data_IF_835291643935
#
_entry.id   IF_835291643935
#
_cell.length_a   1.000
_cell.length_b   1.000
_cell.length_c   1.000
_cell.angle_alpha   90.00
_cell.angle_beta   90.00
_cell.angle_gamma   90.00
#
_symmetry.space_group_name_H-M   'P 1'
#
loop_
_entity.id
_entity.type
_entity.pdbx_description
1 polymer ?
#
# COMPACT_ATOMS: atom_id res chain seq x y z
N UNK A 1 13.19 5.27 -10.01
CA UNK A 1 11.96 5.12 -9.33
C UNK A 1 11.76 5.23 -8.06
N UNK A 2 11.44 6.57 -7.59
CA UNK A 2 11.45 6.40 -6.17
C UNK A 2 9.65 5.42 -5.72
N UNK A 3 10.17 4.45 -5.31
CA UNK A 3 8.46 4.00 -5.06
C UNK A 3 8.12 4.00 -3.25
N UNK A 4 6.61 4.20 -3.26
CA UNK A 4 6.06 4.58 -2.27
C UNK A 4 4.88 3.31 -2.21
N UNK A 5 5.46 2.43 -0.86
CA UNK A 5 4.59 1.54 -0.41
C UNK A 5 3.34 2.37 0.29
N UNK A 6 2.00 2.27 0.56
CA UNK A 6 1.13 2.64 1.55
C UNK A 6 0.47 1.65 1.69
N UNK A 7 0.66 0.66 3.06
CA UNK A 7 -0.49 -0.32 3.16
C UNK A 7 -1.38 0.09 3.75
N UNK A 8 -2.76 -0.57 3.21
CA UNK A 8 -4.17 -0.09 4.25
C UNK A 8 -5.34 -1.56 4.15
N UNK A 9 -5.73 -1.38 5.31
CA UNK A 9 -6.68 -2.47 5.48
C UNK A 9 -8.00 -1.86 4.86
N UNK A 10 -8.60 -2.50 3.89
CA UNK A 10 -9.63 -2.68 3.83
C UNK A 10 -10.66 -3.89 3.93
N UNK A 11 -12.18 -3.60 4.63
CA UNK A 11 -13.03 -4.90 5.18
C UNK A 11 -14.03 -5.76 4.20
N UNK A 12 -14.00 -5.14 2.79
CA UNK A 12 -14.40 -5.24 1.62
C UNK A 12 -14.31 -6.26 0.82
N UNK A 13 -15.42 -7.59 0.87
CA UNK A 13 -15.01 -9.00 0.31
C UNK A 13 -14.10 -8.77 -1.50
N UNK A 14 -13.19 -9.44 -1.81
CA UNK A 14 -12.69 -9.75 -2.96
C UNK A 14 -13.44 -10.19 -3.98
N UNK A 15 -14.50 -11.26 -3.92
CA UNK A 15 -14.85 -11.41 -5.16
C UNK A 15 -16.00 -10.76 -5.90
N UNK A 16 -15.92 -9.31 -5.83
CA UNK A 16 -16.11 -8.55 -6.68
C UNK A 16 -15.24 -7.35 -7.73
N UNK A 17 -13.84 -7.37 -7.15
CA UNK A 17 -12.73 -7.08 -7.80
C UNK A 17 -12.07 -7.43 -8.99
N UNK A 18 -12.26 -8.60 -9.54
CA UNK A 18 -12.27 -9.41 -10.95
C UNK A 18 -13.05 -8.56 -12.23
N UNK A 19 -13.90 -8.67 -11.59
CA UNK A 19 -15.25 -7.91 -12.73
C UNK A 19 -15.54 -6.23 -12.83
N UNK A 20 -14.48 -6.03 -12.13
CA UNK A 20 -14.30 -4.48 -11.87
C UNK A 20 -12.92 -4.22 -12.61
N UNK A 21 -11.43 -4.71 -12.49
CA UNK A 21 -10.91 -4.58 -13.44
C UNK A 21 -10.60 -4.78 -14.93
N UNK A 22 -11.74 -5.64 -15.07
CA UNK A 22 -12.10 -6.10 -16.43
C UNK A 22 -12.24 -4.95 -17.41
N UNK A 23 -13.53 -4.01 -16.33
CA UNK A 23 -13.87 -2.68 -16.90
C UNK A 23 -13.41 -1.25 -16.99
N UNK A 24 -12.43 -1.45 -16.21
CA UNK A 24 -10.92 0.11 -16.43
C UNK A 24 -10.27 -0.26 -16.97
N UNK A 25 -9.62 0.90 -17.65
CA UNK A 25 -8.56 1.38 -18.23
C UNK A 25 -7.33 0.44 -18.93
N UNK A 26 -7.02 1.45 -20.04
CA UNK A 26 -6.00 -0.16 -21.00
C UNK A 26 -4.80 0.26 -20.42
N UNK A 27 -4.35 0.76 -18.86
CA UNK A 27 -2.58 0.60 -18.26
C UNK A 27 -3.03 -0.06 -16.98
N UNK A 28 -3.88 -1.22 -16.65
CA UNK A 28 -4.01 -1.69 -15.35
C UNK A 28 -3.80 -3.08 -15.65
N UNK A 29 -3.12 -3.66 -14.98
CA UNK A 29 -2.92 -5.17 -15.43
C UNK A 29 -3.35 -5.70 -13.41
N UNK A 30 -4.06 -6.68 -13.72
CA UNK A 30 -4.32 -7.69 -11.98
C UNK A 30 -4.07 -9.00 -12.19
N UNK A 31 -3.05 -9.08 -11.40
CA UNK A 31 -2.53 -10.40 -11.15
C UNK A 31 -3.13 -11.13 -9.90
N UNK A 32 -3.93 -12.35 -9.83
CA UNK A 32 -4.46 -12.80 -8.65
C UNK A 32 -3.33 -13.78 -8.38
N UNK A 33 -4.04 -14.05 -7.23
CA UNK A 33 -2.58 -15.02 -6.54
C UNK A 33 -1.61 -14.63 -6.61
N UNK A 34 -0.97 -13.46 -6.73
CA UNK A 34 0.47 -13.17 -6.79
C UNK A 34 1.35 -13.80 -5.64
N UNK A 35 0.77 -14.02 -4.51
CA UNK A 35 1.53 -14.76 -3.05
C UNK A 35 0.72 -15.77 -3.31
N UNK A 36 1.43 -17.11 -2.86
CA UNK A 36 0.15 -18.33 -2.58
C UNK A 36 -0.49 -17.86 -1.05
N UNK A 37 -1.24 -18.93 -0.64
CA UNK A 37 -2.13 -18.84 0.42
C UNK A 37 -1.14 -18.61 1.84
N UNK A 38 -0.16 -19.40 1.88
CA UNK A 38 0.60 -19.77 2.98
C UNK A 38 0.98 -18.58 3.23
N UNK A 39 2.28 -18.19 2.18
CA UNK A 39 3.27 -16.59 1.84
C UNK A 39 2.17 -15.16 2.25
N UNK A 40 1.25 -15.63 1.88
CA UNK A 40 -0.22 -14.20 2.21
C UNK A 40 -0.01 -14.11 3.45
N UNK A 41 -0.43 -14.74 4.06
CA UNK A 41 -0.64 -15.46 5.74
C UNK A 41 0.67 -15.04 6.72
N UNK A 42 1.75 -14.95 5.91
CA UNK A 42 2.89 -14.79 7.00
C UNK A 42 3.41 -13.58 6.50
N UNK A 43 2.93 -12.68 5.35
CA UNK A 43 3.22 -11.54 5.03
C UNK A 43 2.00 -10.67 5.91
N UNK A 44 0.70 -11.10 5.78
CA UNK A 44 -0.22 -10.04 6.77
C UNK A 44 -0.01 -10.43 8.04
N UNK A 45 0.90 -11.63 8.80
CA UNK A 45 0.97 -11.48 9.98
C UNK A 45 2.49 -10.75 10.55
N UNK A 46 3.59 -10.44 9.31
CA UNK A 46 4.18 -9.16 9.38
C UNK A 46 4.09 -8.17 9.85
N UNK A 47 3.00 -7.89 8.33
CA UNK A 47 2.62 -6.53 8.32
C UNK A 47 1.11 -6.26 9.26
N UNK A 48 0.48 -6.61 10.21
CA UNK A 48 -0.07 -6.38 11.06
C UNK A 48 0.62 -5.74 12.27
N UNK A 49 2.13 -6.61 12.48
CA UNK A 49 2.97 -5.43 13.21
C UNK A 49 3.74 -4.26 12.93
N UNK A 50 3.21 -4.10 11.90
CA UNK A 50 3.88 -2.09 11.47
C UNK A 50 2.97 -1.48 12.44
N UNK A 51 3.88 0.01 12.49
CA UNK A 51 3.40 0.91 13.53
C UNK A 51 2.24 1.96 12.75
N UNK A 52 1.29 1.52 12.64
CA UNK A 52 0.05 2.21 11.65
C UNK A 52 -0.36 3.06 12.56
N UNK A 53 -0.34 4.51 11.72
CA UNK A 53 -1.21 5.57 12.59
C UNK A 53 -2.60 5.96 11.80
N UNK A 54 -3.40 6.78 12.77
CA UNK A 54 -4.28 7.29 12.50
C UNK A 54 -4.33 8.67 11.76
N UNK A 55 -4.02 9.20 10.66
CA UNK A 55 -3.86 10.23 10.28
C UNK A 55 -4.96 11.13 9.77
N UNK A 56 -4.80 12.57 10.52
CA UNK A 56 -5.70 13.54 10.42
C UNK A 56 -5.74 13.80 8.88
N UNK A 57 -6.95 14.06 7.69
CA UNK A 57 -6.59 13.96 6.26
C UNK A 57 -7.28 15.54 6.36
N UNK A 58 -6.91 16.87 5.67
CA UNK A 58 -7.79 17.73 4.90
C UNK A 58 -8.23 17.52 3.68
N UNK A 59 -9.50 17.51 3.67
CA UNK A 59 -10.42 17.69 2.41
C UNK A 59 -11.24 18.85 1.87
N UNK A 60 -10.59 19.58 0.91
CA UNK A 60 -11.65 20.64 0.90
C UNK A 60 -11.61 21.54 1.92
N UNK A 61 -10.81 21.77 2.81
CA UNK A 61 -10.68 23.12 3.64
C UNK A 61 -10.80 22.35 5.65
N UNK A 62 -11.86 20.94 4.98
CA UNK A 62 -12.49 19.96 6.45
C UNK A 62 -11.13 19.27 6.56
N UNK A 63 -11.22 18.52 8.22
CA UNK A 63 -10.44 17.75 8.51
C UNK A 63 -11.18 16.82 8.49
N UNK A 64 -10.49 15.62 8.58
CA UNK A 64 -11.56 14.04 8.55
C UNK A 64 -10.88 13.04 9.17
N UNK A 65 -11.18 12.30 10.20
CA UNK A 65 -10.04 10.57 10.25
C UNK A 65 -10.59 9.65 9.62
N UNK A 66 -9.97 9.56 8.73
CA UNK A 66 -9.76 7.97 7.93
C UNK A 66 -10.76 6.88 9.06
N UNK A 67 -11.59 6.26 9.10
CA UNK A 67 -11.47 4.48 9.35
C UNK A 67 -10.28 3.96 8.77
N UNK A 68 -9.10 4.27 9.11
CA UNK A 68 -8.44 3.10 8.56
C UNK A 68 -6.85 3.67 8.77
N UNK A 69 -5.70 2.50 9.85
CA UNK A 69 -4.55 3.00 9.86
C UNK A 69 -3.87 3.14 8.87
N UNK A 70 -2.98 4.08 9.00
CA UNK A 70 -1.54 3.51 7.53
C UNK A 70 -0.62 3.78 7.93
N UNK A 71 0.50 3.32 7.43
CA UNK A 71 2.17 3.55 7.41
C UNK A 71 2.30 3.92 5.97
N UNK A 72 3.93 4.37 5.55
CA UNK A 72 4.58 4.61 4.99
C UNK A 72 5.77 3.87 4.75
N UNK A 73 6.35 3.61 3.56
CA UNK A 73 7.87 3.11 3.89
C UNK A 73 8.66 4.17 2.61
N UNK A 74 9.85 3.83 2.48
CA UNK A 74 10.73 4.35 1.33
C UNK A 74 11.77 4.52 1.88
N UNK A 75 12.61 5.53 0.48
CA UNK A 75 14.01 5.82 0.64
C UNK A 75 14.38 6.80 1.72
N UNK A 76 16.01 6.51 2.39
CA UNK A 76 15.73 7.63 3.32
C UNK A 76 15.92 9.07 2.33
N UNK A 77 15.50 9.96 3.60
CA UNK A 77 15.14 11.38 2.46
C UNK A 77 14.16 11.49 1.84
N UNK A 78 13.36 10.60 1.47
CA UNK A 78 11.93 11.06 0.99
C UNK A 78 11.16 12.17 1.69
N UNK A 79 10.33 12.89 1.30
CA UNK A 79 9.64 13.71 1.71
C UNK A 79 8.43 13.24 0.95
N UNK A 80 7.70 13.02 1.57
CA UNK A 80 5.87 12.99 0.42
C UNK A 80 4.50 14.31 1.19
N UNK A 81 4.49 15.31 0.45
CA UNK A 81 3.47 15.80 0.69
C UNK A 81 2.20 16.07 -0.01
N UNK A 82 1.41 15.58 0.82
CA UNK A 82 -0.18 15.79 0.01
C UNK A 82 -0.89 17.37 0.37
N UNK A 83 -2.01 17.44 -0.18
CA UNK A 83 -2.98 18.08 0.80
C UNK A 83 -2.31 19.04 2.06
N UNK A 84 -1.51 19.73 1.47
CA UNK A 84 -0.72 19.93 3.07
C UNK A 84 -0.40 19.46 4.00
N UNK A 85 -0.28 18.24 3.78
CA UNK A 85 0.16 16.75 4.92
C UNK A 85 1.93 16.59 4.48
N UNK A 86 2.73 16.89 5.19
CA UNK A 86 3.77 16.21 4.76
C UNK A 86 4.01 14.76 5.40
N UNK A 87 4.24 13.20 4.81
CA UNK A 87 4.58 12.78 5.50
C UNK A 87 6.05 11.93 5.16
N UNK A 88 6.67 11.68 6.44
CA UNK A 88 8.09 11.29 6.51
C UNK A 88 7.38 9.63 6.42
N UNK A 89 8.14 8.63 5.43
CA UNK A 89 8.02 7.82 5.68
C UNK A 89 9.06 6.65 6.83
N UNK A 90 8.59 5.75 6.89
CA UNK A 90 9.59 5.10 6.86
C UNK A 90 10.49 3.87 6.91
N UNK A 91 12.36 3.93 6.92
CA UNK A 91 12.71 2.77 6.18
C UNK A 91 12.49 1.69 5.93
N UNK A 92 12.60 1.14 4.85
CA UNK A 92 12.44 0.13 4.47
C UNK A 92 12.63 -0.77 5.49
N UNK A 93 11.74 -1.98 5.87
CA UNK A 93 11.96 -3.00 6.49
C UNK A 93 12.39 -4.35 5.19
N UNK A 94 12.60 -5.21 5.99
CA UNK A 94 12.96 -6.94 5.09
C UNK A 94 11.48 -7.05 4.53
N UNK A 95 10.61 -6.99 5.33
CA UNK A 95 9.03 -7.43 4.43
C UNK A 95 8.65 -6.26 3.55
N UNK A 96 9.15 -5.08 3.43
CA UNK A 96 8.63 -4.43 2.79
C UNK A 96 9.32 -4.15 1.15
N UNK A 97 10.56 -4.24 1.95
CA UNK A 97 11.68 -4.50 1.00
C UNK A 97 11.42 -6.14 -0.23
N UNK A 98 11.33 -7.04 0.43
CA UNK A 98 10.69 -8.07 -0.10
C UNK A 98 9.46 -8.21 -1.10
N UNK A 99 8.59 -7.34 -0.60
CA UNK A 99 7.16 -6.81 -1.37
C UNK A 99 7.65 -6.41 -2.69
N UNK A 100 8.14 -5.11 -2.45
CA UNK A 100 8.78 -3.95 -3.62
C UNK A 100 9.67 -5.18 -4.59
N UNK A 101 10.73 -5.90 -3.98
CA UNK A 101 11.31 -6.47 -5.43
C UNK A 101 10.90 -7.60 -6.21
N UNK A 102 9.38 -8.89 -5.23
CA UNK A 102 8.49 -9.37 -6.20
C UNK A 102 8.32 -8.46 -7.05
N UNK A 103 7.13 -7.70 -7.13
CA UNK A 103 6.69 -6.92 -8.00
C UNK A 103 7.55 -6.30 -8.69
N UNK A 104 8.57 -5.76 -8.33
CA UNK A 104 9.61 -5.32 -9.55
C UNK A 104 10.23 -6.20 -10.61
N UNK A 105 10.70 -7.89 -9.89
CA UNK A 105 10.53 -8.83 -10.35
C UNK A 105 9.54 -9.29 -11.82
N UNK A 106 8.45 -9.07 -11.01
CA UNK A 106 7.49 -9.47 -12.38
C UNK A 106 7.15 -8.66 -13.30
N UNK A 107 7.22 -7.13 -13.01
CA UNK A 107 6.95 -6.22 -14.41
C UNK A 107 8.06 -6.26 -14.91
N UNK A 108 9.22 -6.39 -14.52
CA UNK A 108 10.66 -6.28 -15.53
C UNK A 108 11.31 -5.16 -15.01
N UNK A 109 11.41 -4.65 -13.87
CA UNK A 109 12.16 -3.31 -13.39
C UNK A 109 13.10 -4.00 -12.24
#
# INVERSE_FOLDING_TARGET
MRVFVKVMFHYKSIAQVDKLFAMSSPNITYIPNFYSQEESKEIFTKLSKCPFKEPIIKVCGKSYQPLRKSCSYGDMDLEYEYSGHCELPLPWNRTMLKIKTDVEKKNGF
#
